data_IF_740813788929
#
_entry.id   IF_740813788929
#
_cell.length_a   1.000
_cell.length_b   1.000
_cell.length_c   1.000
_cell.angle_alpha   90.00
_cell.angle_beta   90.00
_cell.angle_gamma   90.00
#
_symmetry.space_group_name_H-M   'P 1'
#
loop_
_entity.id
_entity.type
_entity.pdbx_description
1 polymer ?
#
# COMPACT_ATOMS: atom_id res chain seq x y z
N UNK A 1 16.99 7.97 16.38
CA UNK A 1 15.86 8.40 15.70
C UNK A 1 16.50 7.72 14.17
N UNK A 2 16.01 7.06 13.32
CA UNK A 2 16.62 6.83 12.16
C UNK A 2 16.01 8.15 11.52
N UNK A 3 17.25 8.32 10.74
CA UNK A 3 16.64 9.41 9.23
C UNK A 3 16.39 9.09 8.22
N UNK A 4 14.93 9.62 7.96
CA UNK A 4 14.40 9.16 6.83
C UNK A 4 15.12 9.92 5.68
N UNK A 5 14.83 9.27 4.19
CA UNK A 5 14.98 10.39 3.09
C UNK A 5 13.79 10.73 2.94
N UNK A 6 13.13 11.90 2.34
CA UNK A 6 12.34 12.19 1.47
C UNK A 6 12.54 12.94 0.14
N UNK A 7 11.58 13.07 -0.44
CA UNK A 7 11.40 13.20 -1.96
C UNK A 7 10.03 14.27 -2.22
N UNK A 8 10.40 15.60 -2.99
CA UNK A 8 8.91 16.51 -2.95
C UNK A 8 8.67 16.08 -4.60
N UNK A 9 7.30 15.34 -4.27
CA UNK A 9 6.51 15.14 -5.41
C UNK A 9 5.45 15.90 -5.94
N UNK A 10 4.53 16.80 -7.04
CA UNK A 10 4.31 17.42 -7.21
C UNK A 10 3.32 18.10 -5.91
N UNK A 11 4.75 18.91 -5.12
CA UNK A 11 4.96 19.87 -4.12
C UNK A 11 4.36 19.23 -2.85
N UNK A 12 4.39 17.54 -2.55
CA UNK A 12 3.98 17.08 -1.36
C UNK A 12 5.05 16.29 -0.78
N UNK A 13 5.91 15.97 -0.03
CA UNK A 13 7.04 15.45 0.54
C UNK A 13 6.62 14.18 0.96
N UNK A 14 7.11 13.23 -0.07
CA UNK A 14 7.08 11.79 0.23
C UNK A 14 8.27 11.04 0.92
N UNK A 15 8.15 10.65 1.88
CA UNK A 15 9.37 9.52 2.38
C UNK A 15 9.41 8.73 1.89
N UNK A 16 10.79 8.42 1.15
CA UNK A 16 11.62 7.38 0.03
C UNK A 16 11.73 6.17 0.96
N UNK A 17 11.30 4.55 0.29
CA UNK A 17 11.76 3.48 1.04
C UNK A 17 12.99 3.33 0.88
N UNK A 18 14.20 3.04 1.59
CA UNK A 18 15.03 2.84 1.45
C UNK A 18 15.84 2.25 0.47
N UNK A 19 16.83 2.50 0.02
CA UNK A 19 17.31 1.40 -1.34
C UNK A 19 17.61 0.16 -0.82
N UNK A 20 18.36 0.29 0.62
CA UNK A 20 19.18 -0.95 1.16
C UNK A 20 18.21 -1.79 2.13
N UNK A 21 16.82 -1.81 1.45
CA UNK A 21 15.87 -3.05 2.63
C UNK A 21 16.97 -3.84 1.87
N UNK A 22 16.13 -5.28 3.44
CA UNK A 22 16.34 -6.32 4.05
C UNK A 22 16.37 -7.47 2.32
N UNK A 23 17.57 -8.00 2.20
CA UNK A 23 17.54 -8.50 1.11
C UNK A 23 16.42 -9.62 1.30
N UNK A 24 15.86 -10.01 0.30
CA UNK A 24 14.82 -11.47 0.09
C UNK A 24 16.09 -12.43 -0.78
N UNK A 25 17.21 -12.37 -0.94
CA UNK A 25 17.87 -13.61 -1.52
C UNK A 25 18.95 -14.02 -0.41
N UNK A 26 19.22 -14.99 0.43
CA UNK A 26 19.97 -15.72 1.34
C UNK A 26 21.13 -16.12 0.98
N UNK A 27 22.10 -16.53 1.33
CA UNK A 27 23.34 -17.59 1.33
C UNK A 27 23.64 -18.24 -0.07
N UNK A 28 22.62 -18.42 -0.54
CA UNK A 28 22.81 -20.16 -1.51
C UNK A 28 21.77 -19.14 -2.68
N UNK A 29 21.51 -18.13 -2.47
CA UNK A 29 20.98 -17.27 -3.74
C UNK A 29 19.31 -17.83 -4.05
N UNK A 30 18.78 -18.28 -2.81
CA UNK A 30 16.98 -18.41 -2.50
C UNK A 30 16.42 -17.19 -2.09
N UNK A 31 15.13 -17.15 -3.09
CA UNK A 31 14.40 -15.76 -2.51
C UNK A 31 13.79 -16.22 -1.10
N UNK A 32 14.05 -15.63 -0.17
CA UNK A 32 12.90 -15.95 1.17
C UNK A 32 12.29 -14.40 1.67
N UNK A 33 11.04 -14.47 1.29
CA UNK A 33 10.33 -13.46 1.79
C UNK A 33 10.25 -12.92 2.87
N UNK A 34 10.37 -11.38 3.50
CA UNK A 34 10.26 -11.14 4.71
C UNK A 34 8.68 -11.43 5.05
N UNK A 35 8.95 -11.40 6.81
CA UNK A 35 7.41 -11.47 7.22
C UNK A 35 6.93 -10.56 6.95
N UNK A 36 5.61 -10.76 6.69
CA UNK A 36 4.65 -9.78 6.89
C UNK A 36 3.79 -9.32 7.68
N UNK A 37 3.94 -7.76 8.47
CA UNK A 37 3.43 -7.32 9.58
C UNK A 37 2.20 -7.08 9.81
N UNK A 38 1.28 -6.92 8.56
CA UNK A 38 -0.24 -6.11 8.67
C UNK A 38 -1.07 -7.59 8.63
N UNK A 39 -0.88 -8.41 9.60
CA UNK A 39 -1.60 -9.64 9.89
C UNK A 39 -2.91 -9.83 10.20
N UNK A 40 -3.21 -8.54 11.05
CA UNK A 40 -4.70 -8.45 12.02
C UNK A 40 -5.62 -8.87 10.86
N UNK A 41 -6.69 -9.75 11.26
CA UNK A 41 -7.83 -9.95 11.00
C UNK A 41 -8.96 -9.36 11.35
N UNK A 42 -10.39 -9.91 11.39
CA UNK A 42 -11.45 -8.56 11.46
C UNK A 42 -11.91 -9.94 12.53
N UNK A 43 -12.87 -9.15 13.45
CA UNK A 43 -13.72 -10.01 14.44
C UNK A 43 -13.12 -9.52 15.78
N UNK A 44 -13.90 -10.16 16.77
CA UNK A 44 -13.81 -9.86 18.28
C UNK A 44 -12.24 -9.53 18.71
N UNK A 45 -11.78 -8.69 19.25
CA UNK A 45 -10.59 -8.15 19.56
C UNK A 45 -9.76 -7.79 18.56
N UNK A 46 -10.29 -7.83 17.52
CA UNK A 46 -9.36 -7.44 16.49
C UNK A 46 -10.23 -6.24 15.23
N UNK A 47 -9.87 -5.95 13.46
CA UNK A 47 -10.97 -4.49 13.12
C UNK A 47 -12.04 -4.95 13.12
N UNK A 48 -13.01 -4.29 13.62
CA UNK A 48 -14.35 -4.46 13.55
C UNK A 48 -14.81 -4.73 12.61
N UNK A 49 -15.98 -5.43 12.11
CA UNK A 49 -16.71 -5.97 10.90
C UNK A 49 -17.22 -4.47 10.60
N UNK A 50 -17.60 -3.72 10.05
CA UNK A 50 -18.09 -2.08 10.06
C UNK A 50 -18.17 -1.55 8.27
N UNK A 51 -19.61 -1.51 8.14
CA UNK A 51 -19.60 -1.10 6.67
C UNK A 51 -19.21 0.55 6.29
N UNK A 52 -18.53 0.74 5.44
CA UNK A 52 -17.70 2.15 5.52
C UNK A 52 -16.66 2.87 6.38
N UNK A 53 -16.26 1.46 6.74
CA UNK A 53 -14.79 1.66 7.67
C UNK A 53 -13.17 1.47 6.61
N UNK A 54 -13.57 0.48 5.62
CA UNK A 54 -12.75 0.25 4.99
C UNK A 54 -12.14 0.39 3.79
N UNK A 55 -11.37 0.80 2.71
CA UNK A 55 -11.25 0.72 1.70
C UNK A 55 -10.28 -0.19 0.93
N UNK A 56 -10.48 -0.75 -0.60
CA UNK A 56 -9.37 -1.83 -0.77
C UNK A 56 -9.03 -0.74 -2.00
N UNK A 57 -7.17 -0.77 -1.71
CA UNK A 57 -6.49 -0.06 -2.94
C UNK A 57 -5.87 -1.58 -3.81
N UNK A 58 -6.09 -1.21 -5.01
CA UNK A 58 -5.52 -2.21 -5.87
C UNK A 58 -4.68 -1.73 -7.32
N UNK A 59 -4.43 -2.76 -7.90
CA UNK A 59 -3.90 -2.32 -9.11
C UNK A 59 -4.34 -3.49 -10.24
N UNK A 60 -4.36 -2.82 -11.23
CA UNK A 60 -4.58 -3.44 -12.39
C UNK A 60 -3.62 -4.42 -12.70
N UNK A 61 -2.63 -4.45 -12.85
CA UNK A 61 -1.05 -5.47 -13.14
C UNK A 61 -0.66 -6.50 -12.02
N UNK A 62 -1.47 -6.60 -10.89
CA UNK A 62 -1.42 -7.12 -9.82
C UNK A 62 -2.18 -8.14 -9.60
N UNK A 63 -2.11 -9.58 -10.14
CA UNK A 63 -3.11 -10.24 -10.02
C UNK A 63 -3.34 -11.07 -8.44
N UNK A 64 -2.86 -10.48 -7.25
CA UNK A 64 -3.28 -11.19 -6.09
C UNK A 64 -4.08 -9.81 -5.99
N UNK A 65 -4.05 -8.82 -6.49
CA UNK A 65 -5.08 -7.39 -5.36
C UNK A 65 -6.35 -7.98 -6.52
N UNK A 66 -6.25 -7.99 -7.96
CA UNK A 66 -7.54 -8.20 -8.37
C UNK A 66 -8.17 -9.60 -7.90
N UNK A 67 -8.05 -10.61 -7.06
CA UNK A 67 -8.54 -11.38 -6.45
C UNK A 67 -9.70 -10.59 -5.33
N UNK A 68 -8.86 -9.83 -4.87
CA UNK A 68 -9.50 -9.14 -3.96
C UNK A 68 -10.65 -7.96 -4.43
N UNK A 69 -10.32 -7.44 -5.19
CA UNK A 69 -11.32 -6.46 -6.19
C UNK A 69 -12.64 -7.56 -6.61
N UNK A 70 -12.45 -8.70 -7.33
CA UNK A 70 -12.94 -9.48 -7.53
C UNK A 70 -13.77 -10.03 -6.70
N UNK A 71 -13.53 -10.49 -5.55
CA UNK A 71 -14.24 -10.82 -4.46
C UNK A 71 -15.04 -9.90 -3.82
N UNK A 72 -14.74 -8.66 -3.82
CA UNK A 72 -15.75 -7.36 -3.21
C UNK A 72 -17.00 -7.22 -3.94
N UNK A 73 -16.78 -8.22 -5.54
CA UNK A 73 -18.16 -7.72 -6.30
C UNK A 73 -18.81 -8.83 -6.08
N UNK A 74 -18.32 -9.95 -6.49
CA UNK A 74 -18.70 -11.48 -6.17
C UNK A 74 -19.71 -11.00 -4.72
N UNK A 75 -19.11 -10.75 -3.98
CA UNK A 75 -20.13 -10.75 -2.56
C UNK A 75 -21.10 -9.37 -2.31
N UNK A 76 -21.28 -8.32 -3.05
CA UNK A 76 -21.90 -7.59 -3.17
C UNK A 76 -21.81 -6.15 -2.39
N UNK A 77 -20.12 -6.49 -2.10
CA UNK A 77 -19.82 -5.16 -0.84
C UNK A 77 -19.13 -3.47 -1.28
N UNK A 78 -20.09 -3.73 -2.48
CA UNK A 78 -19.54 -2.15 -3.23
C UNK A 78 -19.93 -1.29 -2.67
N UNK A 79 -21.10 -0.99 -1.71
CA UNK A 79 -21.42 0.34 -0.69
C UNK A 79 -20.26 -0.29 0.80
N UNK A 80 -19.84 -1.52 1.19
CA UNK A 80 -19.79 -1.38 2.54
C UNK A 80 -18.38 -1.24 2.61
N UNK A 81 -17.46 -1.61 0.85
CA UNK A 81 -15.71 -0.99 0.90
C UNK A 81 -15.69 -0.27 0.08
N UNK A 82 -15.15 1.27 0.48
CA UNK A 82 -15.37 2.10 -1.07
C UNK A 82 -13.65 1.33 -1.66
N UNK A 83 -12.99 1.93 -3.06
CA UNK A 83 -12.05 1.10 -3.92
C UNK A 83 -11.45 2.28 -4.43
N UNK A 84 -10.55 2.13 -4.74
CA UNK A 84 -9.93 2.88 -5.72
C UNK A 84 -8.39 2.54 -6.26
N UNK A 85 -7.69 2.71 -7.73
CA UNK A 85 -6.63 2.17 -8.03
C UNK A 85 -5.40 2.68 -8.38
N UNK A 86 -4.44 2.25 -7.90
CA UNK A 86 -2.92 2.26 -8.46
C UNK A 86 -2.50 1.96 -9.75
N UNK A 87 -1.19 2.54 -9.73
CA UNK A 87 -0.26 1.56 -10.64
C UNK A 87 1.22 1.89 -10.42
N UNK A 88 1.97 1.74 -10.82
CA UNK A 88 3.41 1.41 -10.44
C UNK A 88 4.01 3.01 -10.86
N UNK A 89 4.78 3.33 -9.71
CA UNK A 89 4.87 5.22 -10.18
C UNK A 89 6.23 4.62 -10.99
N UNK A 90 6.45 5.80 -12.17
CA UNK A 90 7.63 5.53 -13.12
C UNK A 90 8.58 6.95 -12.56
N UNK A 91 9.12 6.88 -11.64
CA UNK A 91 10.21 7.78 -11.03
C UNK A 91 11.26 7.05 -10.45
N UNK A 92 12.34 8.26 -10.70
CA UNK A 92 13.89 7.54 -10.38
C UNK A 92 14.18 6.89 -8.63
N UNK A 93 13.35 7.38 -8.04
CA UNK A 93 13.49 6.98 -6.61
C UNK A 93 12.53 5.70 -6.58
N UNK A 94 12.10 4.70 -5.37
CA UNK A 94 11.54 3.67 -5.57
C UNK A 94 10.10 4.24 -4.48
N UNK A 95 9.19 4.33 -5.10
CA UNK A 95 8.37 5.24 -4.65
C UNK A 95 7.28 4.11 -4.52
N UNK A 96 7.22 3.38 -5.31
CA UNK A 96 6.23 2.37 -5.32
C UNK A 96 4.43 2.70 -6.19
N UNK A 97 3.51 2.57 -5.61
CA UNK A 97 2.31 2.39 -6.04
C UNK A 97 1.64 4.23 -5.95
N UNK A 98 1.28 4.59 -7.26
CA UNK A 98 0.89 6.22 -7.19
C UNK A 98 -0.60 6.08 -7.89
N UNK A 99 -1.66 6.81 -7.33
CA UNK A 99 -2.60 7.32 -7.60
C UNK A 99 -2.77 8.26 -8.62
N UNK A 100 -2.90 7.35 -9.96
CA UNK A 100 -2.15 8.01 -11.00
C UNK A 100 -3.68 8.56 -11.46
N UNK A 101 -4.72 8.20 -11.34
CA UNK A 101 -6.03 8.24 -11.68
C UNK A 101 -6.91 9.36 -11.12
N UNK A 102 -6.51 9.46 -9.84
CA UNK A 102 -7.30 10.55 -9.00
C UNK A 102 -6.15 12.32 -9.71
N UNK A 103 -7.34 12.95 -9.15
CA UNK A 103 -7.01 14.44 -9.53
C UNK A 103 -5.36 14.80 -8.34
N UNK A 104 -4.53 15.47 -9.14
CA UNK A 104 -3.19 15.71 -8.47
C UNK A 104 -2.79 14.71 -8.20
N UNK A 105 -3.24 13.60 -8.53
CA UNK A 105 -2.31 12.11 -8.43
C UNK A 105 -2.85 11.77 -6.70
N UNK A 106 -3.50 12.50 -5.85
CA UNK A 106 -4.13 12.15 -4.70
C UNK A 106 -5.62 11.15 -4.21
N UNK A 107 -5.66 10.54 -3.74
CA UNK A 107 -6.77 9.48 -3.28
C UNK A 107 -7.26 10.44 -2.21
N UNK A 108 -8.45 11.05 -2.52
CA UNK A 108 -9.21 11.85 -2.11
C UNK A 108 -9.88 11.25 -0.42
N UNK A 109 -10.03 10.33 -0.50
CA UNK A 109 -10.16 9.93 1.00
C UNK A 109 -9.32 9.39 1.86
N UNK A 110 -7.72 9.22 1.72
CA UNK A 110 -6.50 9.12 2.25
C UNK A 110 -6.28 10.02 2.23
N UNK A 111 -6.25 11.25 1.32
CA UNK A 111 -4.80 11.85 1.35
C UNK A 111 -3.26 11.78 1.13
N UNK A 112 -3.25 10.66 0.29
CA UNK A 112 -2.09 10.41 -0.23
C UNK A 112 -1.84 10.14 -1.28
N UNK A 113 -0.46 10.44 -2.31
CA UNK A 113 -0.12 10.35 -3.34
C UNK A 113 0.49 8.61 -3.77
N UNK A 114 1.29 7.97 -2.90
CA UNK A 114 1.55 6.92 -2.84
C UNK A 114 1.36 5.90 -1.72
N UNK A 115 0.96 4.90 -2.23
CA UNK A 115 -0.13 3.53 -1.12
C UNK A 115 1.14 3.53 0.17
N UNK A 116 2.67 3.69 0.02
CA UNK A 116 3.63 3.40 0.58
C UNK A 116 3.20 4.65 1.70
N UNK A 117 2.75 5.75 1.75
CA UNK A 117 2.61 6.72 3.05
C UNK A 117 1.32 6.34 3.85
N UNK A 118 0.19 5.50 2.98
CA UNK A 118 -0.18 4.27 4.45
C UNK A 118 0.46 3.46 4.87
N UNK A 119 1.10 2.80 4.38
CA UNK A 119 1.97 2.18 5.42
C UNK A 119 3.12 2.48 6.61
N UNK A 120 3.67 3.69 6.04
CA UNK A 120 4.35 4.10 6.74
C UNK A 120 3.45 5.06 8.00
N UNK A 121 2.40 5.47 7.59
CA UNK A 121 1.55 6.06 8.88
C UNK A 121 0.88 4.85 9.80
N UNK A 122 1.19 3.46 9.59
CA UNK A 122 0.85 2.75 10.33
C UNK A 122 1.73 2.08 10.95
N UNK A 123 2.79 1.54 10.19
CA UNK A 123 4.22 1.60 11.25
C UNK A 123 5.66 2.37 10.90
N UNK A 124 6.10 2.82 11.16
CA UNK A 124 7.09 3.41 10.90
C UNK A 124 8.65 3.08 10.75
N UNK A 125 8.48 1.27 10.92
CA UNK A 125 9.64 0.37 10.40
C UNK A 125 9.39 -0.26 9.47
N UNK A 126 8.31 -0.22 8.63
CA UNK A 126 8.13 -0.83 7.24
C UNK A 126 8.61 -0.70 6.16
N UNK A 127 9.05 -1.62 5.86
CA UNK A 127 10.17 -2.36 5.07
C UNK A 127 9.91 -2.46 3.80
N UNK A 128 8.91 -2.09 3.16
CA UNK A 128 8.25 -2.93 1.71
C UNK A 128 7.39 -4.57 1.95
N UNK A 129 7.17 -4.36 3.17
CA UNK A 129 6.10 -5.78 3.45
C UNK A 129 5.09 -5.56 3.78
#
# INVERSE_FOLDING_TARGET
>A
MAEFDYEVVNGRKIRVRPVETVSEVDENGYFVRQPNHFTEGFGEGKNPVEAGRYRLVWAKLCHWSNRASIVRELLGLDEAISVNMVEHADHEKNLGWEFVYDKDNVDPVLDIQFLSEAYYKADDDYTGR
#
